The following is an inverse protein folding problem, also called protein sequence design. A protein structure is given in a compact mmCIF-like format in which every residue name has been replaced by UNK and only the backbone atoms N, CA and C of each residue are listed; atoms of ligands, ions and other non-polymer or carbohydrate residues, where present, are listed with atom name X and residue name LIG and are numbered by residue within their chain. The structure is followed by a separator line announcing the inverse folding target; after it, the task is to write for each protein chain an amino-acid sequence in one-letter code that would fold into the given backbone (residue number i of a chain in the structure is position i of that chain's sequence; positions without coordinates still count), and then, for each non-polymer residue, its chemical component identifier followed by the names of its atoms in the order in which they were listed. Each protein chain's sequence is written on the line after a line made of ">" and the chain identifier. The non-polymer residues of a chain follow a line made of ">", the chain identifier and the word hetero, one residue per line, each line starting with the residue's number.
data_IF_832718830432
#
_entry.id   IF_832718830432
#
_cell.length_a   1.000
_cell.length_b   1.000
_cell.length_c   1.000
_cell.angle_alpha   90.00
_cell.angle_beta   90.00
_cell.angle_gamma   90.00
#
_symmetry.space_group_name_H-M   'P 1'
#
loop_
_entity.id
_entity.type
_entity.pdbx_description
1 polymer ?
#
# COMPACT_ATOMS: atom_id res chain seq x y z
N UNK A 1 -1.58 2.69 3.95
CA UNK A 1 -1.66 1.03 3.25
C UNK A 1 -2.95 1.89 2.16
N UNK A 2 -3.25 1.03 1.17
CA UNK A 2 -3.45 1.46 -0.03
C UNK A 2 -3.95 -0.45 -0.36
N UNK A 3 -5.30 -0.25 -0.60
CA UNK A 3 -5.94 -2.02 -0.50
C UNK A 3 -6.43 -1.82 -1.86
N UNK A 4 -7.37 -2.67 -2.38
CA UNK A 4 -7.94 -3.38 -3.69
C UNK A 4 -7.25 -3.04 -4.52
N UNK A 5 -5.99 -2.59 -5.18
CA UNK A 5 -5.01 -2.54 -6.03
C UNK A 5 -5.24 -3.17 -7.62
N UNK A 6 -6.48 -4.11 -7.48
CA UNK A 6 -7.06 -4.90 -8.64
C UNK A 6 -7.99 -4.47 -9.02
N UNK A 7 -8.87 -3.55 -7.89
CA UNK A 7 -9.83 -2.97 -8.74
C UNK A 7 -9.42 -1.30 -9.74
N UNK A 8 -8.40 -0.61 -9.74
CA UNK A 8 -7.64 0.08 -10.24
C UNK A 8 -8.07 0.31 -11.64
N UNK A 9 -8.11 -1.07 -12.62
CA UNK A 9 -8.40 -0.78 -13.95
C UNK A 9 -9.75 -0.86 -14.32
N UNK A 10 -10.62 -1.01 -13.62
CA UNK A 10 -12.10 -1.29 -13.02
C UNK A 10 -12.80 0.07 -13.01
N UNK A 11 -11.85 1.16 -12.25
CA UNK A 11 -12.48 2.29 -11.62
C UNK A 11 -11.19 2.99 -12.89
N UNK A 12 -10.65 3.10 -13.49
CA UNK A 12 -10.26 4.13 -14.35
C UNK A 12 -8.83 4.99 -13.60
N UNK A 13 -8.41 4.29 -12.35
CA UNK A 13 -7.16 4.36 -11.28
C UNK A 13 -5.96 4.18 -11.79
N UNK A 14 -4.66 5.33 -12.19
CA UNK A 14 -3.36 4.87 -12.18
C UNK A 14 -2.42 4.64 -10.48
N UNK A 15 -2.11 3.47 -10.26
CA UNK A 15 -1.39 2.78 -9.80
C UNK A 15 -0.10 3.93 -9.47
N UNK A 16 0.61 4.47 -10.44
CA UNK A 16 1.62 5.30 -10.77
C UNK A 16 0.91 6.57 -10.46
N UNK A 17 0.31 7.28 -10.63
CA UNK A 17 -0.08 8.34 -10.04
C UNK A 17 -0.75 8.54 -8.35
N UNK A 18 -1.56 7.60 -7.93
CA UNK A 18 -1.59 7.27 -6.44
C UNK A 18 -0.18 6.73 -6.00
N UNK A 19 0.49 6.48 -6.58
CA UNK A 19 2.36 6.41 -5.69
C UNK A 19 2.98 7.74 -5.88
N UNK A 20 3.10 8.34 -6.78
CA UNK A 20 3.18 9.78 -6.66
C UNK A 20 3.29 10.46 -5.28
N UNK A 21 1.45 11.12 -5.44
CA UNK A 21 0.81 11.40 -4.49
C UNK A 21 1.25 11.11 -3.12
N UNK A 22 1.24 9.44 -2.64
CA UNK A 22 1.37 8.83 -1.68
C UNK A 22 2.41 9.65 -0.77
N UNK A 23 3.80 9.46 -2.02
CA UNK A 23 4.77 10.21 -1.78
C UNK A 23 4.95 11.37 -1.56
N UNK A 24 4.53 12.13 -2.34
CA UNK A 24 4.35 13.86 -1.74
C UNK A 24 3.78 14.50 -0.91
N UNK A 25 2.32 13.42 -0.24
CA UNK A 25 1.89 13.78 0.86
C UNK A 25 2.30 13.13 2.00
N UNK A 26 3.30 11.65 2.16
CA UNK A 26 3.41 11.19 3.13
C UNK A 26 4.78 11.44 3.60
N UNK A 27 5.61 12.39 2.57
CA UNK A 27 7.36 12.42 2.90
C UNK A 27 7.53 11.23 2.91
N UNK A 28 8.59 10.87 4.03
CA UNK A 28 9.98 9.54 4.85
C UNK A 28 8.14 8.44 4.72
N UNK A 29 7.44 8.92 5.11
CA UNK A 29 6.38 7.68 6.42
C UNK A 29 6.62 6.72 5.00
N UNK A 30 6.15 5.47 5.50
CA UNK A 30 6.26 4.62 4.44
C UNK A 30 4.70 4.04 4.02
N UNK A 31 4.69 3.85 2.76
CA UNK A 31 2.73 3.66 2.05
C UNK A 31 3.03 1.66 1.34
N UNK A 32 2.17 1.03 1.87
CA UNK A 32 2.21 0.06 0.76
C UNK A 32 1.32 -0.11 0.44
N UNK A 33 0.77 -0.76 -1.18
CA UNK A 33 0.24 -0.80 -2.05
C UNK A 33 -0.19 -2.68 -1.54
N UNK A 34 -1.41 -2.69 -1.62
CA UNK A 34 -2.13 -4.05 -1.45
C UNK A 34 -2.71 -4.73 -1.81
N UNK A 35 -3.27 -5.83 -1.98
CA UNK A 35 -4.39 -6.62 -2.00
C UNK A 35 -4.79 -7.86 -1.39
N UNK A 36 -5.53 -7.54 -0.12
CA UNK A 36 -6.10 -8.49 1.01
C UNK A 36 -6.68 -9.58 0.66
N UNK A 37 -7.49 -9.51 -0.76
CA UNK A 37 -8.08 -10.67 -1.56
C UNK A 37 -7.01 -11.99 -1.88
N UNK A 38 -5.68 -11.67 -2.32
CA UNK A 38 -4.59 -12.38 -2.65
C UNK A 38 -3.58 -12.32 -1.65
N UNK A 39 -4.15 -12.02 -0.69
CA UNK A 39 -2.50 -12.09 -0.01
C UNK A 39 -1.53 -10.82 -0.27
N UNK A 40 -1.50 -10.18 -1.24
CA UNK A 40 -0.60 -8.78 -1.97
C UNK A 40 -0.39 -8.06 -1.03
N UNK A 41 0.82 -7.52 -0.23
CA UNK A 41 1.51 -6.71 0.17
C UNK A 41 1.31 -7.13 1.95
N UNK A 42 0.54 -8.34 2.18
CA UNK A 42 0.18 -8.84 3.79
C UNK A 42 1.86 -8.88 4.22
N UNK A 43 2.80 -9.18 3.65
CA UNK A 43 3.69 -10.06 4.45
C UNK A 43 4.38 -8.71 4.47
N UNK A 44 4.50 -7.84 3.80
CA UNK A 44 5.30 -6.23 4.18
C UNK A 44 4.42 -5.37 5.40
N UNK A 45 3.24 -5.78 5.35
CA UNK A 45 1.77 -5.02 6.56
C UNK A 45 2.89 -5.62 7.60
N UNK A 46 2.75 -7.27 7.60
CA UNK A 46 2.99 -7.98 9.02
C UNK A 46 4.57 -7.73 9.62
N UNK A 47 5.68 -7.44 8.52
CA UNK A 47 6.74 -7.36 8.95
C UNK A 47 7.00 -5.80 9.34
N UNK A 48 6.39 -4.77 8.86
CA UNK A 48 6.03 -3.13 9.26
C UNK A 48 5.33 -3.44 11.16
N UNK A 49 4.51 -4.31 11.00
CA UNK A 49 3.61 -4.12 12.46
C UNK A 49 4.41 -4.71 13.14
N UNK A 50 5.63 -5.65 13.02
CA UNK A 50 6.60 -6.62 14.00
C UNK A 50 7.86 -5.70 14.03
N UNK A 51 8.17 -4.89 12.75
CA UNK A 51 9.63 -3.55 13.51
C UNK A 51 8.75 -2.34 14.11
N UNK A 52 7.92 -1.91 14.26
CA UNK A 52 7.50 -0.72 14.90
C UNK A 52 6.43 -0.52 15.65
N UNK A 53 5.80 -2.22 16.31
CA UNK A 53 4.38 -2.22 16.81
C UNK A 53 5.51 -2.90 18.28
N UNK A 54 6.52 -2.87 18.40
CA UNK A 54 7.23 -3.69 19.65
C UNK A 54 6.37 -5.28 19.48
N UNK A 55 6.06 -6.26 18.47
CA UNK A 55 5.77 -7.41 18.75
C UNK A 55 6.64 -8.16 18.06
#
# INVERSE_FOLDING_TARGET
>A
MINKIDLAPLVGASLEVMAQDAKAQRGERPFVFSNLKTGEGLATIIAFIRERGML
#
